data_IF_328487039521
#
_entry.id   IF_328487039521
#
_cell.length_a   1.000
_cell.length_b   1.000
_cell.length_c   1.000
_cell.angle_alpha   90.00
_cell.angle_beta   90.00
_cell.angle_gamma   90.00
#
_symmetry.space_group_name_H-M   'P 1'
#
loop_
_entity.id
_entity.type
_entity.pdbx_description
1 polymer ?
#
# COMPACT_ATOMS: atom_id res chain seq x y z
N UNK A 1 -11.61 11.37 -0.96
CA UNK A 1 -10.01 11.43 -1.27
C UNK A 1 -9.24 10.61 -1.15
N UNK A 2 -8.75 10.42 -1.66
CA UNK A 2 -7.68 9.45 -1.69
C UNK A 2 -5.77 9.63 -1.40
N UNK A 3 -5.08 9.46 -0.94
CA UNK A 3 -3.59 9.72 -0.87
C UNK A 3 -2.64 8.19 -0.75
N UNK A 4 -1.77 8.34 -1.48
CA UNK A 4 -1.09 7.27 -1.93
C UNK A 4 0.65 7.46 -1.17
N UNK A 5 0.82 5.98 -0.70
CA UNK A 5 2.08 5.92 0.30
C UNK A 5 2.89 4.89 -0.30
N UNK A 6 4.49 4.39 0.22
CA UNK A 6 4.93 3.44 -0.01
C UNK A 6 5.15 3.26 1.60
N UNK A 7 5.36 2.39 1.88
CA UNK A 7 6.14 1.56 3.34
C UNK A 7 6.62 0.51 3.05
N UNK A 8 8.44 0.90 3.27
CA UNK A 8 9.59 0.50 2.24
C UNK A 8 8.93 0.25 0.59
N UNK A 9 8.51 -1.18 0.33
CA UNK A 9 8.38 -1.23 -0.79
C UNK A 9 7.37 -1.34 -1.29
N UNK A 10 6.07 -1.57 -0.12
CA UNK A 10 5.27 -2.37 -0.08
C UNK A 10 4.14 -0.41 -0.79
N UNK A 11 3.41 -0.59 -1.72
CA UNK A 11 2.32 0.42 -2.20
C UNK A 11 1.41 0.33 -0.95
N UNK A 12 0.77 1.49 -0.22
CA UNK A 12 0.00 2.01 1.06
C UNK A 12 -1.24 3.04 0.57
N UNK A 13 -2.23 2.76 0.34
CA UNK A 13 -3.41 3.67 -0.32
C UNK A 13 -4.43 4.18 1.28
N UNK A 14 -4.47 5.54 1.10
CA UNK A 14 -5.68 5.69 2.64
C UNK A 14 -6.54 6.82 1.61
N UNK A 15 -7.64 5.89 1.96
CA UNK A 15 -9.07 6.34 1.17
C UNK A 15 -10.08 7.11 2.44
N UNK A 16 -10.43 7.98 1.61
CA UNK A 16 -11.09 9.11 3.09
C UNK A 16 -12.29 8.85 2.01
N UNK A 17 -13.28 7.66 3.07
CA UNK A 17 -14.91 8.26 2.41
C UNK A 17 -15.73 9.11 3.01
N UNK A 18 -16.94 9.08 1.97
CA UNK A 18 -18.11 10.70 2.47
C UNK A 18 -18.84 10.05 4.00
N UNK A 19 -18.78 8.87 4.30
CA UNK A 19 -19.11 8.74 5.74
C UNK A 19 -18.66 9.36 6.64
N UNK A 20 -17.08 9.76 6.23
CA UNK A 20 -16.30 10.05 7.34
C UNK A 20 -15.01 9.16 7.72
N UNK A 21 -15.26 7.56 7.25
CA UNK A 21 -14.35 6.67 8.19
C UNK A 21 -13.19 6.48 6.78
N UNK A 22 -11.85 6.52 7.89
CA UNK A 22 -10.68 6.15 6.78
C UNK A 22 -10.25 4.90 6.45
N UNK A 23 -10.11 3.99 5.28
CA UNK A 23 -9.51 3.02 4.89
C UNK A 23 -8.06 3.30 4.02
N UNK A 24 -6.94 2.38 5.16
CA UNK A 24 -6.04 1.91 5.00
C UNK A 24 -5.67 1.03 4.06
N UNK A 25 -5.45 0.62 2.89
CA UNK A 25 -5.44 -0.23 2.38
C UNK A 25 -4.38 -0.50 1.47
N UNK A 26 -3.15 -1.99 1.62
CA UNK A 26 -1.85 -1.92 1.70
C UNK A 26 -1.92 -3.25 0.85
N UNK A 27 -1.16 -3.00 -0.42
CA UNK A 27 -0.97 -4.35 -1.67
C UNK A 27 -0.54 -5.37 -1.35
N UNK A 28 -1.17 -6.38 -0.74
CA UNK A 28 -0.30 -7.58 -0.81
C UNK A 28 0.06 -8.43 -1.84
N UNK A 29 0.99 -8.30 -1.88
CA UNK A 29 1.92 -9.16 -3.06
C UNK A 29 1.79 -10.74 -3.42
N UNK A 30 1.25 -11.00 -2.14
CA UNK A 30 0.84 -12.87 -2.34
C UNK A 30 -0.07 -13.13 -2.97
N UNK A 31 -1.34 -11.94 -2.90
CA UNK A 31 -2.78 -11.80 -3.43
C UNK A 31 -2.98 -11.33 -4.64
N UNK A 32 -2.15 -10.58 -5.11
CA UNK A 32 -2.05 -9.94 -5.81
C UNK A 32 -3.08 -8.67 -5.41
N UNK A 33 -3.36 -8.57 -4.59
CA UNK A 33 -5.03 -7.82 -4.13
C UNK A 33 -4.62 -6.43 -2.82
N UNK A 34 -5.46 -5.47 -2.57
CA UNK A 34 -5.70 -4.11 -1.80
C UNK A 34 -6.14 -5.08 -0.49
N UNK A 35 -5.24 -4.91 0.99
CA UNK A 35 -6.32 -5.52 2.15
C UNK A 35 -6.31 -4.30 2.97
N UNK A 36 -7.31 -4.52 3.27
CA UNK A 36 -7.69 -3.18 5.01
C UNK A 36 -7.43 -3.91 6.33
N UNK A 37 -6.71 -4.82 6.32
CA UNK A 37 -6.32 -5.47 7.25
C UNK A 37 -5.46 -4.53 8.15
N UNK A 38 -6.11 -4.44 9.57
CA UNK A 38 -5.14 -3.45 10.31
C UNK A 38 -4.03 -4.61 10.60
N UNK A 39 -4.05 -6.03 10.92
CA UNK A 39 -3.03 -6.32 11.22
C UNK A 39 -2.14 -6.62 10.04
N UNK A 40 -2.34 -6.92 8.60
CA UNK A 40 -1.42 -6.96 8.04
C UNK A 40 -0.95 -5.82 7.36
N UNK A 41 -1.33 -4.46 7.92
CA UNK A 41 -0.42 -3.16 8.05
C UNK A 41 0.42 -2.85 8.88
N UNK A 42 0.33 -3.51 10.20
CA UNK A 42 0.97 -3.74 11.02
C UNK A 42 2.06 -4.90 11.24
N UNK A 43 2.23 -5.69 10.26
CA UNK A 43 3.31 -6.22 10.13
C UNK A 43 3.88 -5.74 8.64
N UNK A 44 3.45 -4.98 7.82
CA UNK A 44 4.42 -4.64 7.00
C UNK A 44 5.23 -3.29 7.29
N UNK A 45 4.41 -2.79 8.51
CA UNK A 45 4.99 -1.58 9.54
C UNK A 45 6.49 -2.03 10.07
N UNK A 46 6.79 -3.46 10.39
CA UNK A 46 6.82 -4.15 11.57
C UNK A 46 8.68 -4.47 10.49
N UNK A 47 8.28 -5.12 9.19
CA UNK A 47 9.06 -5.04 8.39
C UNK A 47 10.00 -3.91 7.68
N UNK A 48 9.49 -2.91 8.42
CA UNK A 48 10.24 -1.72 7.57
C UNK A 48 11.30 -0.81 8.40
N UNK A 49 12.56 -0.99 7.77
CA UNK A 49 13.46 -0.13 8.17
C UNK A 49 13.83 1.67 8.63
N UNK A 50 12.31 1.77 7.74
CA UNK A 50 11.88 3.28 9.06
C UNK A 50 11.22 4.11 7.71
N UNK A 51 10.57 4.01 6.48
CA UNK A 51 10.22 4.81 5.68
C UNK A 51 8.53 4.95 4.96
N UNK A 52 7.90 5.41 5.83
CA UNK A 52 6.46 5.88 5.47
C UNK A 52 7.19 7.13 4.34
N UNK A 53 6.89 6.69 2.79
CA UNK A 53 7.10 8.17 2.12
C UNK A 53 5.61 8.23 1.58
N UNK A 54 5.39 9.74 1.55
CA UNK A 54 4.21 9.86 0.18
C UNK A 54 5.14 9.73 -1.00
N UNK A 55 3.78 9.34 -1.80
CA UNK A 55 4.00 9.36 -2.98
C UNK A 55 3.15 10.26 -4.30
N UNK A 56 3.22 9.98 -5.11
CA UNK A 56 2.15 10.39 -6.58
C UNK A 56 1.09 9.63 -6.72
N UNK A 57 -0.15 9.34 -7.54
CA UNK A 57 -0.64 8.40 -7.85
C UNK A 57 0.18 7.51 -8.96
N UNK A 58 0.72 8.26 -10.03
CA UNK A 58 1.69 7.91 -11.01
C UNK A 58 2.87 6.61 -10.00
N UNK A 59 3.57 7.14 -9.36
CA UNK A 59 4.56 6.48 -8.37
C UNK A 59 3.79 4.96 -8.05
N UNK A 60 2.71 5.06 -7.30
CA UNK A 60 2.09 4.18 -6.46
C UNK A 60 1.93 3.26 -7.94
N UNK A 61 1.21 3.34 -8.76
CA UNK A 61 0.68 2.81 -9.49
C UNK A 61 1.83 2.21 -10.57
N UNK A 62 2.70 2.63 -10.25
CA UNK A 62 4.35 2.28 -11.22
C UNK A 62 4.91 0.86 -10.26
N UNK A 63 4.82 1.58 -9.18
CA UNK A 63 4.87 0.54 -7.47
C UNK A 63 4.17 -0.82 -7.57
N UNK A 64 3.18 -0.90 -7.84
CA UNK A 64 2.06 -1.65 -7.55
C UNK A 64 2.33 -2.68 -9.23
N UNK A 65 2.62 -2.13 -10.47
CA UNK A 65 3.39 -3.35 -11.38
C UNK A 65 4.35 -3.73 -11.14
N UNK A 66 5.34 -3.10 -10.85
CA UNK A 66 6.54 -3.53 -9.88
C UNK A 66 6.54 -4.50 -9.50
N UNK A 67 5.52 -4.65 -8.38
CA UNK A 67 5.27 -5.79 -7.45
C UNK A 67 4.48 -6.82 -8.03
N UNK A 68 3.59 -6.77 -9.03
CA UNK A 68 3.00 -7.71 -9.73
C UNK A 68 3.68 -8.74 -11.03
N UNK A 69 4.88 -7.62 -11.32
CA UNK A 69 5.83 -8.40 -12.47
C UNK A 69 6.70 -9.45 -11.93
N UNK A 70 7.12 -9.04 -10.46
CA UNK A 70 7.94 -10.00 -9.70
C UNK A 70 7.68 -11.40 -9.07
N UNK A 71 6.24 -11.75 -9.15
CA UNK A 71 5.55 -12.65 -8.78
C UNK A 71 5.21 -13.72 -10.01
N UNK A 72 5.32 -13.00 -11.21
CA UNK A 72 5.50 -13.88 -12.74
C UNK A 72 6.76 -14.04 -13.32
N UNK A 73 8.10 -13.81 -12.40
CA UNK A 73 9.39 -14.22 -12.34
C UNK A 73 9.85 -15.10 -11.79
#
# INVERSE_FOLDING_TARGET
MTKFYLVGEVPVRMVFRDDGTTALEAFNRRTGRFEANSRYYSMIRRDDTGLVQAVSETEFSQAVSRLQALELA
#
